data_IF_463712629474
#
_entry.id   IF_463712629474
#
_cell.length_a   1.000
_cell.length_b   1.000
_cell.length_c   1.000
_cell.angle_alpha   90.00
_cell.angle_beta   90.00
_cell.angle_gamma   90.00
#
_symmetry.space_group_name_H-M   'P 1'
#
loop_
_entity.id
_entity.type
_entity.pdbx_description
1 polymer ?
#
# COMPACT_ATOMS: atom_id res chain seq x y z
N UNK A 1 12.45 41.74 -17.20
CA UNK A 1 13.41 40.57 -17.50
C UNK A 1 13.21 39.59 -16.45
N UNK A 2 12.33 39.71 -15.75
CA UNK A 2 12.33 38.10 -14.70
C UNK A 2 10.79 37.48 -14.92
N UNK A 3 9.98 37.13 -16.04
CA UNK A 3 9.27 36.23 -16.56
C UNK A 3 10.10 35.05 -16.93
N UNK A 4 10.98 35.37 -18.32
CA UNK A 4 11.76 33.90 -18.58
C UNK A 4 12.32 33.39 -17.71
N UNK A 5 12.87 33.68 -16.65
CA UNK A 5 13.41 32.81 -15.51
C UNK A 5 12.96 32.07 -14.57
N UNK A 6 11.55 32.69 -14.31
CA UNK A 6 10.02 32.25 -13.70
C UNK A 6 9.69 30.89 -14.91
N UNK A 7 9.16 31.02 -15.90
CA UNK A 7 9.20 30.25 -16.92
C UNK A 7 9.99 29.21 -17.41
N UNK A 8 11.62 29.47 -17.09
CA UNK A 8 12.94 28.44 -17.01
C UNK A 8 12.31 27.73 -15.74
N UNK A 9 12.39 28.26 -14.50
CA UNK A 9 12.10 27.27 -13.22
C UNK A 9 11.61 26.28 -13.34
N UNK A 10 9.93 26.96 -13.91
CA UNK A 10 8.96 26.16 -13.76
C UNK A 10 9.01 25.24 -14.93
N UNK A 11 9.58 25.13 -15.83
CA UNK A 11 9.56 24.02 -16.85
C UNK A 11 10.90 23.24 -16.89
N UNK A 12 12.13 23.68 -15.74
CA UNK A 12 12.82 22.53 -14.57
C UNK A 12 12.05 21.99 -14.06
N UNK A 13 10.62 21.96 -13.52
CA UNK A 13 10.43 21.13 -12.31
C UNK A 13 9.52 20.19 -13.38
N UNK A 14 8.98 20.17 -14.04
CA UNK A 14 8.40 18.86 -14.57
C UNK A 14 8.73 18.83 -16.04
N UNK A 15 9.75 18.12 -16.66
CA UNK A 15 9.35 17.89 -18.30
C UNK A 15 8.81 16.74 -18.29
N UNK A 16 7.71 17.35 -19.18
CA UNK A 16 6.34 16.84 -19.63
C UNK A 16 6.25 15.35 -20.17
N UNK A 17 7.97 15.16 -20.67
CA UNK A 17 7.74 13.57 -21.15
C UNK A 17 8.66 13.12 -19.89
N UNK A 18 8.60 13.06 -19.24
CA UNK A 18 9.18 12.25 -17.64
C UNK A 18 7.71 11.94 -17.24
N UNK A 19 7.20 13.04 -16.93
CA UNK A 19 5.72 12.98 -16.22
C UNK A 19 4.90 11.78 -17.40
N UNK A 20 5.09 11.95 -18.46
CA UNK A 20 4.27 11.04 -19.50
C UNK A 20 4.93 9.93 -19.39
N UNK A 21 6.09 9.37 -19.85
CA UNK A 21 7.02 8.20 -19.36
C UNK A 21 6.57 7.63 -18.03
N UNK A 22 6.30 8.06 -16.97
CA UNK A 22 5.65 7.96 -15.77
C UNK A 22 4.27 7.64 -15.65
N UNK A 23 3.79 7.68 -16.73
CA UNK A 23 2.16 7.56 -16.32
C UNK A 23 1.70 6.59 -17.61
N UNK A 24 2.81 6.57 -18.97
CA UNK A 24 2.58 5.50 -20.09
C UNK A 24 2.46 3.91 -19.66
N UNK A 25 3.38 3.18 -18.27
CA UNK A 25 3.10 2.09 -17.91
C UNK A 25 2.27 1.71 -16.90
N UNK A 26 1.40 2.90 -15.91
CA UNK A 26 0.38 2.80 -15.90
C UNK A 26 -1.33 2.33 -16.76
N UNK A 27 -1.09 3.34 -17.47
CA UNK A 27 -1.74 3.48 -18.75
C UNK A 27 -1.57 2.03 -19.82
N UNK A 28 -0.66 1.58 -20.24
CA UNK A 28 0.02 0.85 -21.51
C UNK A 28 -0.11 -0.45 -21.22
N UNK A 29 -0.90 -1.15 -19.85
CA UNK A 29 -1.62 -2.63 -20.12
C UNK A 29 -2.70 -2.46 -19.23
N UNK A 30 -3.67 -2.50 -20.41
CA UNK A 30 -4.85 -3.52 -20.33
C UNK A 30 -5.68 -3.32 -21.80
N UNK A 31 -5.54 -4.33 -22.64
CA UNK A 31 -6.52 -4.39 -23.61
C UNK A 31 -7.43 -4.60 -22.65
N UNK A 32 -8.28 -4.15 -24.42
CA UNK A 32 -10.24 -4.62 -23.76
C UNK A 32 -10.94 -5.87 -23.04
N UNK A 33 -10.96 -5.39 -21.71
CA UNK A 33 -11.38 -6.27 -21.18
C UNK A 33 -12.66 -5.40 -20.53
N UNK A 34 -13.46 -5.02 -20.71
CA UNK A 34 -14.85 -4.56 -19.94
C UNK A 34 -14.73 -6.07 -18.97
N UNK A 35 -14.15 -5.89 -18.11
CA UNK A 35 -14.09 -6.66 -16.76
C UNK A 35 -15.45 -6.57 -16.07
N UNK A 36 -16.30 -7.63 -16.75
CA UNK A 36 -17.13 -7.87 -15.57
C UNK A 36 -17.37 -7.06 -14.37
N UNK A 37 -17.88 -5.88 -14.20
CA UNK A 37 -17.56 -4.59 -13.35
C UNK A 37 -17.82 -5.79 -11.98
N UNK A 38 -16.18 -5.56 -11.34
CA UNK A 38 -16.18 -6.58 -9.91
C UNK A 38 -16.88 -6.26 -8.79
N UNK A 39 -17.65 -7.41 -8.70
CA UNK A 39 -18.82 -7.23 -7.68
C UNK A 39 -17.97 -6.23 -6.37
N UNK A 40 -18.47 -5.19 -5.88
CA UNK A 40 -17.71 -4.68 -5.20
C UNK A 40 -17.99 -5.39 -4.14
N UNK A 41 -19.01 -6.12 -3.33
CA UNK A 41 -19.65 -7.12 -2.16
C UNK A 41 -19.96 -8.03 -2.36
N UNK A 42 -18.98 -8.69 -2.95
CA UNK A 42 -19.02 -10.31 -3.13
C UNK A 42 -20.06 -11.66 -2.36
N UNK A 43 -19.68 -10.87 -1.07
CA UNK A 43 -20.59 -11.51 0.52
C UNK A 43 -22.04 -11.02 0.67
N UNK A 44 -22.01 -9.27 -0.15
CA UNK A 44 -23.46 -8.84 0.66
C UNK A 44 -23.79 -8.23 1.80
N UNK A 45 -22.47 -8.22 2.61
CA UNK A 45 -22.63 -7.84 3.64
C UNK A 45 -23.07 -6.05 4.14
N UNK A 46 -23.42 -5.60 3.20
CA UNK A 46 -23.60 -3.86 2.76
C UNK A 46 -24.80 -3.70 2.30
N UNK A 47 -25.66 -4.74 2.20
CA UNK A 47 -26.92 -3.76 1.89
C UNK A 47 -27.34 -3.00 1.92
N UNK A 48 -27.26 -2.77 3.48
CA UNK A 48 -28.09 -1.68 3.86
C UNK A 48 -27.32 -0.31 2.89
N UNK A 49 -26.05 -0.54 2.81
CA UNK A 49 -25.39 0.77 1.97
C UNK A 49 -26.17 1.22 0.42
N UNK A 50 -26.63 0.29 -0.11
CA UNK A 50 -27.33 -0.04 -1.34
C UNK A 50 -28.34 1.43 -1.48
N UNK A 51 -28.39 2.14 -2.06
CA UNK A 51 -29.54 3.20 -2.08
C UNK A 51 -29.68 3.14 -3.66
N UNK A 52 -30.99 2.25 -3.62
CA UNK A 52 -31.47 2.66 -5.00
C UNK A 52 -32.43 3.66 -5.07
N UNK A 53 -33.35 3.85 -6.44
CA UNK A 53 -33.91 4.74 -6.76
C UNK A 53 -35.24 4.68 -5.86
N UNK A 54 -35.63 3.47 -5.64
CA UNK A 54 -37.02 2.76 -5.17
C UNK A 54 -36.92 2.77 -3.66
N UNK A 55 -35.62 3.14 -3.35
CA UNK A 55 -35.93 3.34 -1.40
C UNK A 55 -35.72 5.42 -1.51
N UNK A 56 -35.21 6.15 -2.37
CA UNK A 56 -35.57 7.38 -2.39
C UNK A 56 -37.07 8.14 -2.80
N UNK A 57 -36.85 7.87 -3.92
CA UNK A 57 -38.06 8.98 -5.14
C UNK A 57 -39.35 7.49 -5.51
N UNK A 58 -39.53 6.39 -5.65
CA UNK A 58 -40.20 5.95 -6.43
C UNK A 58 -41.45 5.81 -5.84
N UNK A 59 -42.57 6.27 -6.19
CA UNK A 59 -43.87 6.10 -6.17
C UNK A 59 -44.66 4.31 -5.88
N UNK A 60 -45.15 3.96 -4.93
CA UNK A 60 -45.87 2.25 -4.89
C UNK A 60 -46.48 2.26 -5.87
N UNK A 61 -46.16 1.23 -6.59
CA UNK A 61 -46.56 0.33 -7.43
C UNK A 61 -48.06 0.75 -8.45
N UNK A 62 -49.02 1.35 -7.18
CA UNK A 62 -50.41 1.14 -7.20
C UNK A 62 -50.67 2.54 -7.99
N UNK A 63 -49.65 3.42 -8.16
CA UNK A 63 -50.62 4.80 -8.72
C UNK A 63 -49.36 5.24 -9.38
N UNK A 64 -49.67 4.58 -10.87
CA UNK A 64 -48.74 5.12 -12.37
C UNK A 64 -48.47 6.68 -12.47
N UNK A 65 -48.15 7.56 -12.23
CA UNK A 65 -47.80 8.92 -12.67
C UNK A 65 -47.18 8.43 -14.46
N UNK A 66 -46.81 9.50 -15.14
CA UNK A 66 -46.69 9.74 -16.38
C UNK A 66 -44.86 8.61 -16.85
N UNK A 67 -45.71 7.50 -17.51
CA UNK A 67 -44.27 6.82 -18.18
C UNK A 67 -43.46 7.71 -18.10
N UNK A 68 -42.93 8.50 -19.36
CA UNK A 68 -42.45 9.94 -19.16
C UNK A 68 -41.55 9.87 -18.30
N UNK A 69 -42.05 10.70 -17.33
CA UNK A 69 -41.15 10.63 -16.24
C UNK A 69 -41.22 10.23 -14.92
N UNK A 70 -41.16 8.66 -14.90
CA UNK A 70 -40.56 7.96 -14.37
C UNK A 70 -39.43 7.57 -14.99
N UNK A 71 -39.05 7.06 -16.45
CA UNK A 71 -37.96 6.99 -17.10
C UNK A 71 -37.00 8.21 -16.77
N UNK A 72 -37.37 9.73 -17.33
CA UNK A 72 -36.92 10.48 -17.01
C UNK A 72 -36.02 10.76 -15.35
N UNK A 73 -36.63 10.29 -14.36
CA UNK A 73 -36.66 10.71 -13.17
C UNK A 73 -35.45 9.68 -12.69
N UNK A 74 -35.40 8.50 -13.06
CA UNK A 74 -34.54 7.09 -13.17
C UNK A 74 -33.52 7.38 -13.93
N UNK A 75 -33.31 8.00 -14.43
CA UNK A 75 -32.28 8.54 -15.53
C UNK A 75 -31.56 9.68 -14.89
N UNK A 76 -32.32 10.45 -14.55
CA UNK A 76 -31.54 12.06 -14.01
C UNK A 76 -31.21 11.27 -12.38
N UNK A 77 -31.43 10.57 -11.11
CA UNK A 77 -30.93 9.48 -10.38
C UNK A 77 -29.70 9.05 -10.49
N UNK A 78 -29.71 7.85 -11.65
CA UNK A 78 -28.46 7.26 -11.66
C UNK A 78 -27.62 8.58 -12.68
N UNK A 79 -27.53 9.76 -13.36
CA UNK A 79 -26.80 10.37 -13.31
C UNK A 79 -25.89 11.12 -12.50
N UNK A 80 -27.03 12.05 -11.91
CA UNK A 80 -26.40 12.36 -10.44
C UNK A 80 -25.78 11.42 -9.06
N UNK A 81 -25.90 10.53 -9.22
CA UNK A 81 -25.43 9.48 -8.12
C UNK A 81 -23.52 9.14 -9.09
N UNK A 82 -23.90 9.17 -10.30
CA UNK A 82 -22.45 8.58 -11.15
C UNK A 82 -21.70 9.96 -10.79
N UNK A 83 -22.35 11.09 -11.24
CA UNK A 83 -21.60 12.24 -10.95
C UNK A 83 -20.94 13.35 -9.97
N UNK A 84 -21.77 12.82 -8.75
CA UNK A 84 -21.09 13.18 -7.68
C UNK A 84 -20.54 11.79 -6.83
N UNK A 85 -20.49 10.76 -7.02
CA UNK A 85 -19.71 9.87 -6.83
C UNK A 85 -18.15 10.34 -6.67
N UNK A 86 -17.65 10.52 -8.38
CA UNK A 86 -16.82 10.84 -9.48
C UNK A 86 -16.38 12.39 -8.17
N UNK A 87 -17.33 13.60 -8.30
CA UNK A 87 -16.94 14.57 -8.03
C UNK A 87 -16.64 14.51 -6.06
N UNK A 88 -16.94 13.73 -5.52
CA UNK A 88 -16.57 13.42 -4.10
C UNK A 88 -15.29 12.78 -3.84
N UNK A 89 -15.48 11.65 -4.97
CA UNK A 89 -14.14 10.59 -4.60
C UNK A 89 -12.79 11.61 -5.28
N UNK A 90 -13.18 12.16 -6.12
CA UNK A 90 -11.57 13.19 -6.98
C UNK A 90 -11.36 14.30 -5.77
N UNK A 91 -12.63 15.06 -5.01
CA UNK A 91 -12.01 15.77 -3.98
C UNK A 91 -11.72 15.53 -2.96
N UNK A 92 -11.80 14.21 -2.37
CA UNK A 92 -11.10 13.25 -1.29
C UNK A 92 -10.06 12.55 -1.30
N UNK A 93 -10.03 12.58 -2.87
CA UNK A 93 -8.53 12.17 -3.59
C UNK A 93 -7.38 12.53 -3.17
N UNK A 94 -7.45 14.08 -3.80
CA UNK A 94 -7.11 15.49 -3.44
C UNK A 94 -5.99 15.56 -2.20
N UNK A 95 -6.59 15.67 -0.92
CA UNK A 95 -6.35 16.09 0.50
C UNK A 95 -6.00 14.64 0.68
N UNK A 96 -6.29 13.51 0.37
CA UNK A 96 -5.94 12.38 1.35
C UNK A 96 -4.28 12.34 0.26
N UNK A 97 -3.98 12.29 -0.91
CA UNK A 97 -3.08 12.16 -1.65
C UNK A 97 -1.91 13.42 -0.97
N UNK A 98 -2.06 14.79 -0.81
CA UNK A 98 -1.73 15.83 -0.79
C UNK A 98 -0.87 15.03 1.17
N UNK A 99 -2.00 15.03 2.27
CA UNK A 99 -1.72 14.29 3.36
C UNK A 99 -0.45 13.08 3.75
N UNK A 100 -1.12 11.89 2.61
CA UNK A 100 -0.08 10.98 2.28
C UNK A 100 1.55 11.52 1.70
N UNK A 101 1.57 12.66 0.59
CA UNK A 101 2.58 12.99 0.50
C UNK A 101 3.99 13.70 1.34
N UNK A 102 2.82 14.57 2.06
CA UNK A 102 3.25 15.16 3.20
C UNK A 102 4.09 13.67 4.44
N UNK A 103 3.31 12.92 4.61
CA UNK A 103 3.70 11.74 5.76
C UNK A 103 4.82 11.01 5.03
N UNK A 104 4.82 10.71 3.53
CA UNK A 104 6.29 10.73 3.07
C UNK A 104 7.39 11.68 3.11
N UNK A 105 7.26 12.78 2.58
CA UNK A 105 8.56 13.60 3.01
C UNK A 105 8.96 13.51 4.09
N UNK A 106 8.12 13.52 5.47
CA UNK A 106 8.58 13.60 7.08
C UNK A 106 9.36 12.08 7.25
N UNK A 107 8.58 10.79 6.57
CA UNK A 107 9.29 9.65 6.19
C UNK A 107 10.68 9.57 5.89
N UNK A 108 10.25 10.23 4.50
CA UNK A 108 11.93 10.45 3.80
C UNK A 108 13.08 11.04 4.91
N UNK A 109 12.97 12.03 5.66
CA UNK A 109 13.33 12.83 6.63
C UNK A 109 14.20 12.59 7.86
N UNK A 110 13.11 11.63 8.03
CA UNK A 110 13.72 10.39 9.36
C UNK A 110 14.66 9.76 8.67
N UNK A 111 14.32 8.95 7.62
CA UNK A 111 14.86 8.03 7.08
C UNK A 111 16.36 8.82 6.20
N UNK A 112 16.71 9.83 5.82
CA UNK A 112 18.13 10.13 5.53
C UNK A 112 18.63 10.67 6.79
N UNK A 113 18.10 11.63 7.59
CA UNK A 113 18.71 11.86 8.94
C UNK A 113 18.50 10.91 9.89
N UNK A 114 18.00 9.85 10.35
CA UNK A 114 18.01 8.84 11.62
C UNK A 114 18.25 8.22 11.25
N UNK A 115 17.72 7.08 9.93
CA UNK A 115 17.79 5.94 9.53
C UNK A 115 19.38 5.82 9.23
N UNK A 116 20.13 6.52 8.49
CA UNK A 116 21.52 6.44 8.20
C UNK A 116 22.63 6.51 8.97
N UNK A 117 22.53 7.51 10.24
CA UNK A 117 23.29 7.11 11.43
C UNK A 117 22.97 6.19 12.06
N UNK A 118 21.94 5.65 12.84
CA UNK A 118 21.74 4.64 13.05
C UNK A 118 22.35 3.38 12.62
N UNK A 119 21.80 3.21 10.77
CA UNK A 119 22.73 2.16 10.02
C UNK A 119 23.94 2.38 10.34
N UNK A 120 25.01 3.41 9.88
CA UNK A 120 26.12 3.81 10.44
C UNK A 120 26.82 3.26 12.03
N UNK A 121 25.80 3.76 13.05
CA UNK A 121 26.16 3.19 14.39
C UNK A 121 26.27 1.67 14.60
N UNK A 122 25.34 1.35 14.35
CA UNK A 122 24.84 -0.27 13.98
C UNK A 122 26.16 -0.92 13.43
N UNK A 123 26.49 -0.24 12.36
CA UNK A 123 27.55 -0.97 11.38
C UNK A 123 28.98 -0.99 12.28
N UNK A 124 29.51 -0.15 13.08
CA UNK A 124 30.40 0.19 14.22
C UNK A 124 30.32 -0.18 15.08
N UNK A 125 28.78 -1.05 15.72
CA UNK A 125 28.99 -1.36 17.07
C UNK A 125 29.24 -2.95 16.92
N UNK A 126 28.54 -3.62 15.68
CA UNK A 126 28.52 -4.68 15.67
C UNK A 126 29.74 -5.49 15.21
N UNK A 127 31.19 -5.31 15.42
CA UNK A 127 32.07 -5.63 15.39
C UNK A 127 32.69 -5.99 16.89
N UNK A 128 32.09 -5.16 17.35
CA UNK A 128 32.19 -4.86 19.34
C UNK A 128 31.47 -5.72 19.43
N UNK A 129 29.86 -6.17 19.35
CA UNK A 129 29.06 -7.43 19.45
C UNK A 129 29.65 -8.57 18.99
N UNK A 130 30.09 -8.23 17.82
CA UNK A 130 30.35 -9.75 17.65
C UNK A 130 31.94 -10.11 18.59
N UNK A 131 32.96 -9.73 18.98
CA UNK A 131 33.67 -9.70 19.35
C UNK A 131 33.39 -10.36 21.00
N UNK A 132 32.41 -9.60 21.55
CA UNK A 132 31.79 -9.64 22.89
C UNK A 132 30.80 -11.34 23.19
N UNK A 133 30.24 -11.23 21.74
CA UNK A 133 29.58 -12.67 21.32
C UNK A 133 30.56 -14.02 21.00
N UNK A 134 31.60 -13.69 20.67
CA UNK A 134 32.45 -15.25 20.06
C UNK A 134 33.25 -14.90 21.60
N UNK A 135 33.11 -14.30 22.51
CA UNK A 135 34.07 -14.77 23.43
C UNK A 135 33.10 -15.31 25.12
N UNK A 136 31.58 -14.96 24.59
CA UNK A 136 30.82 -15.36 25.37
C UNK A 136 30.47 -17.22 25.00
N UNK A 137 30.57 -17.21 23.95
CA UNK A 137 30.34 -18.75 23.39
C UNK A 137 31.51 -19.33 23.40
N UNK A 138 33.09 -18.56 23.54
CA UNK A 138 33.57 -19.69 23.84
C UNK A 138 33.87 -19.93 25.36
N UNK A 139 33.30 -19.20 26.09
CA UNK A 139 33.10 -19.39 27.41
C UNK A 139 32.16 -20.43 27.70
N UNK A 140 30.98 -20.16 27.34
CA UNK A 140 29.72 -21.13 27.67
C UNK A 140 29.08 -22.53 26.32
N UNK A 141 29.57 -21.73 25.46
CA UNK A 141 29.45 -23.13 24.31
C UNK A 141 30.95 -24.10 24.61
N UNK A 142 31.68 -23.79 24.26
CA UNK A 142 33.29 -24.42 24.53
C UNK A 142 33.16 -25.25 25.34
N UNK A 143 32.91 -24.76 27.01
CA UNK A 143 33.07 -25.98 27.57
C UNK A 143 32.15 -26.78 27.84
N UNK A 144 30.56 -26.67 27.24
CA UNK A 144 29.21 -27.35 27.20
C UNK A 144 29.43 -28.23 26.85
N UNK A 145 29.40 -28.15 25.18
CA UNK A 145 30.19 -29.11 24.22
C UNK A 145 31.08 -29.84 24.23
N UNK A 146 32.28 -29.46 25.28
CA UNK A 146 33.35 -30.47 25.49
C UNK A 146 32.85 -31.65 26.17
N UNK A 147 32.06 -30.71 27.48
CA UNK A 147 31.25 -31.79 28.25
C UNK A 147 30.23 -32.94 27.98
N UNK A 148 29.23 -32.50 27.21
CA UNK A 148 28.87 -33.45 26.32
C UNK A 148 29.69 -34.21 25.17
N UNK A 149 30.35 -34.26 24.57
CA UNK A 149 31.36 -34.66 23.70
C UNK A 149 32.06 -35.90 24.62
N UNK A 150 32.85 -35.41 25.67
CA UNK A 150 33.12 -36.49 26.90
C UNK A 150 32.31 -37.41 27.31
N UNK A 151 31.16 -37.09 27.38
CA UNK A 151 30.11 -37.99 27.75
C UNK A 151 29.66 -39.22 26.94
N UNK A 152 29.40 -38.52 25.56
CA UNK A 152 28.79 -39.29 24.74
C UNK A 152 30.12 -40.35 24.32
N UNK A 153 31.44 -40.23 24.10
CA UNK A 153 32.51 -40.69 23.74
C UNK A 153 33.36 -41.81 24.69
N UNK A 154 32.50 -41.76 26.12
CA UNK A 154 32.99 -42.77 27.01
C UNK A 154 31.24 -43.62 26.43
N UNK A 155 30.58 -43.81 25.57
CA UNK A 155 29.55 -44.74 25.59
C UNK A 155 30.68 -45.48 24.29
N UNK A 156 30.94 -46.33 24.41
CA UNK A 156 31.97 -47.04 23.75
C UNK A 156 30.54 -48.42 23.78
N UNK A 157 29.82 -48.28 22.38
CA UNK A 157 29.10 -48.78 21.88
C UNK A 157 29.43 -50.59 21.35
N UNK A 158 30.06 -51.34 22.35
CA UNK A 158 30.75 -52.38 21.71
C UNK A 158 29.40 -53.11 21.38
N UNK A 159 29.45 -53.48 19.73
CA UNK A 159 28.62 -54.48 19.14
C UNK A 159 29.01 -55.93 19.16
N UNK A 160 28.81 -56.56 20.01
CA UNK A 160 28.88 -57.72 20.24
C UNK A 160 28.28 -58.78 18.46
N UNK A 161 28.68 -58.84 17.92
CA UNK A 161 28.75 -59.17 16.81
C UNK A 161 28.53 -61.13 16.92
N UNK A 162 27.29 -61.10 16.46
CA UNK A 162 26.60 -62.42 16.44
C UNK A 162 27.13 -63.44 15.34
#
# INVERSE_FOLDING_TARGET
MGLEKEKSETRVIMDEDEFNRSIEPILGKKPNVYSEVQDRDPKDINKHLKVGFEDIIAEPNSTHSFDRVWIGSHAVFELVKYVFYRILTTLLAIPMAFIAGIVFGILSCIHIWVVMPVIQGCMMTLPSIHVIWTSLMDMFIGPFFFSIGRCLSSINIKTEQI
#
